data_IF_464146999423
#
_entry.id   IF_464146999423
#
_cell.length_a   1.000
_cell.length_b   1.000
_cell.length_c   1.000
_cell.angle_alpha   90.00
_cell.angle_beta   90.00
_cell.angle_gamma   90.00
#
_symmetry.space_group_name_H-M   'P 1'
#
loop_
_entity.id
_entity.type
_entity.pdbx_description
1 polymer ?
#
# COMPACT_ATOMS: atom_id res chain seq x y z
N UNK A 1 61.31 26.25 30.31
CA UNK A 1 60.52 27.37 29.45
C UNK A 1 59.39 26.62 28.41
N UNK A 2 58.17 26.56 29.36
CA UNK A 2 57.09 25.63 28.04
C UNK A 2 55.93 26.74 28.43
N UNK A 3 55.76 27.78 26.84
CA UNK A 3 54.43 28.59 26.88
C UNK A 3 53.78 27.98 25.74
N UNK A 4 52.26 27.82 26.13
CA UNK A 4 51.45 27.69 24.67
C UNK A 4 51.25 27.20 23.24
N UNK A 5 50.90 26.05 23.67
CA UNK A 5 49.86 25.38 22.33
C UNK A 5 48.74 24.85 23.21
N UNK A 6 47.86 25.15 23.18
CA UNK A 6 46.02 25.20 23.30
C UNK A 6 45.79 26.87 23.02
N UNK A 7 44.97 26.91 22.27
CA UNK A 7 43.37 26.32 22.20
C UNK A 7 42.95 26.49 20.43
N UNK A 8 43.00 25.11 20.24
CA UNK A 8 42.22 24.96 18.64
C UNK A 8 42.12 23.95 18.27
N UNK A 9 40.80 22.90 19.94
CA UNK A 9 39.99 21.98 19.93
C UNK A 9 39.13 22.04 20.36
N UNK A 10 38.56 23.43 20.86
CA UNK A 10 37.15 24.14 20.84
C UNK A 10 36.27 24.62 20.19
N UNK A 11 36.30 24.44 18.87
CA UNK A 11 35.62 25.06 17.62
C UNK A 11 34.75 24.60 16.88
N UNK A 12 35.13 22.54 17.07
CA UNK A 12 34.75 21.94 16.20
C UNK A 12 33.94 20.65 17.02
N UNK A 13 32.84 21.46 17.95
CA UNK A 13 31.77 20.87 18.96
C UNK A 13 30.53 21.17 18.35
N UNK A 14 30.47 22.24 17.82
CA UNK A 14 29.06 22.63 17.45
C UNK A 14 28.62 22.46 16.30
N UNK A 15 28.45 22.04 15.51
CA UNK A 15 27.77 21.67 14.35
C UNK A 15 27.30 20.42 13.88
N UNK A 16 27.01 19.11 15.23
CA UNK A 16 26.10 18.52 15.02
C UNK A 16 24.93 18.40 15.83
N UNK A 17 24.05 19.89 15.74
CA UNK A 17 22.98 19.13 16.46
C UNK A 17 21.53 20.07 15.68
N UNK A 18 21.73 19.65 14.23
CA UNK A 18 20.32 20.07 13.42
C UNK A 18 19.83 19.64 12.70
N UNK A 19 19.54 18.22 12.58
CA UNK A 19 19.23 17.33 11.57
C UNK A 19 17.79 16.07 12.38
N UNK A 20 16.74 16.78 12.89
CA UNK A 20 16.00 15.26 12.67
C UNK A 20 14.38 16.05 12.89
N UNK A 21 14.18 17.52 12.95
CA UNK A 21 13.41 17.90 12.31
C UNK A 21 12.43 17.73 10.60
N UNK A 22 12.95 17.64 9.97
CA UNK A 22 12.49 17.71 8.86
C UNK A 22 11.77 16.25 8.36
N UNK A 23 12.74 15.07 8.94
CA UNK A 23 11.94 13.76 8.84
C UNK A 23 10.77 13.53 9.80
N UNK A 24 10.38 14.04 11.00
CA UNK A 24 9.42 13.75 11.76
C UNK A 24 8.16 14.76 11.10
N UNK A 25 8.39 15.61 10.21
CA UNK A 25 7.46 16.47 9.64
C UNK A 25 6.73 15.80 7.91
N UNK A 26 7.68 15.28 7.01
CA UNK A 26 7.42 14.42 6.31
C UNK A 26 6.45 13.43 6.77
N UNK A 27 7.14 12.18 7.61
CA UNK A 27 6.64 11.37 7.91
C UNK A 27 4.98 11.68 8.64
N UNK A 28 4.48 12.67 9.33
CA UNK A 28 3.45 13.05 9.79
C UNK A 28 2.19 13.63 8.68
N UNK A 29 3.28 13.79 7.60
CA UNK A 29 2.28 13.93 6.64
C UNK A 29 1.83 12.78 5.66
N UNK A 30 2.84 12.37 5.38
CA UNK A 30 2.32 10.76 5.00
C UNK A 30 1.65 9.84 5.68
N UNK A 31 1.78 9.75 6.47
CA UNK A 31 0.46 9.00 7.84
C UNK A 31 -0.51 9.45 7.52
N UNK A 32 -0.73 11.05 7.67
CA UNK A 32 -1.86 11.55 7.74
C UNK A 32 -2.79 11.32 6.12
N UNK A 33 -1.87 10.91 5.22
CA UNK A 33 -2.41 11.06 3.64
C UNK A 33 -2.82 9.51 3.69
N UNK A 34 -2.12 8.52 4.07
CA UNK A 34 -2.60 7.12 3.72
C UNK A 34 -3.60 6.80 5.08
N UNK A 35 -3.97 7.56 6.14
CA UNK A 35 -5.64 7.68 6.23
C UNK A 35 -6.28 8.28 5.64
N UNK A 36 -6.38 8.29 4.62
CA UNK A 36 -7.35 9.25 3.70
C UNK A 36 -7.75 7.89 3.03
N UNK A 37 -7.46 7.21 2.23
CA UNK A 37 -7.88 6.33 1.92
C UNK A 37 -6.54 5.24 1.38
N UNK A 38 -7.06 3.74 0.71
CA UNK A 38 -6.02 3.28 0.49
C UNK A 38 -5.66 3.39 -0.90
N UNK A 39 -3.65 3.22 -0.33
CA UNK A 39 -2.96 3.71 -0.68
C UNK A 39 -2.36 2.19 -2.05
N UNK A 40 -2.46 2.32 -3.13
CA UNK A 40 -2.40 1.34 -4.08
C UNK A 40 -0.87 1.67 -5.22
N UNK A 41 -0.49 0.47 -4.88
CA UNK A 41 0.65 -0.01 -6.85
C UNK A 41 -0.24 0.43 -7.62
N UNK A 42 0.17 1.02 -8.57
CA UNK A 42 -0.54 0.88 -9.68
C UNK A 42 -0.17 0.48 -10.81
N UNK A 43 -0.55 -0.99 -11.57
CA UNK A 43 -0.45 -1.43 -12.84
C UNK A 43 0.82 -2.50 -12.46
N UNK A 44 1.58 -2.58 -11.41
CA UNK A 44 2.35 -3.31 -11.07
C UNK A 44 2.67 -4.77 -10.11
N UNK A 45 1.89 -5.99 -11.12
CA UNK A 45 1.97 -6.94 -9.76
C UNK A 45 3.46 -7.61 -9.38
N UNK A 46 4.22 -7.54 -10.01
CA UNK A 46 5.56 -7.84 -9.91
C UNK A 46 6.14 -7.08 -8.56
N UNK A 47 6.30 -5.74 -8.81
CA UNK A 47 6.34 -5.06 -7.85
C UNK A 47 5.48 -5.18 -6.23
N UNK A 48 4.19 -5.10 -6.49
CA UNK A 48 3.74 -6.07 -5.20
C UNK A 48 3.88 -7.45 -4.77
N UNK A 49 3.96 -8.28 -5.44
CA UNK A 49 4.64 -9.60 -5.02
C UNK A 49 6.16 -9.53 -4.07
N UNK A 50 6.84 -9.05 -4.89
CA UNK A 50 8.38 -8.64 -4.27
C UNK A 50 7.81 -7.76 -2.69
N UNK A 51 7.34 -6.84 -3.07
CA UNK A 51 6.87 -6.49 -1.78
C UNK A 51 6.81 -7.12 -0.01
N UNK A 52 5.51 -7.78 -0.89
CA UNK A 52 4.85 -8.81 -0.10
C UNK A 52 5.47 -9.90 0.71
N UNK A 53 6.38 -10.17 -0.63
CA UNK A 53 7.67 -11.50 -0.24
C UNK A 53 8.34 -10.69 1.09
N UNK A 54 9.05 -9.32 0.77
CA UNK A 54 9.56 -8.88 2.14
C UNK A 54 9.25 -8.48 3.01
N UNK A 55 7.88 -8.36 3.06
CA UNK A 55 7.36 -7.76 4.58
C UNK A 55 6.47 -8.80 5.29
N UNK A 56 6.41 -10.08 4.39
CA UNK A 56 5.52 -11.15 4.94
C UNK A 56 3.79 -10.74 5.07
N UNK A 57 3.63 -10.29 4.16
CA UNK A 57 2.14 -9.37 3.88
C UNK A 57 1.36 -9.77 2.89
N UNK A 58 0.33 -10.27 3.13
CA UNK A 58 -1.15 -10.29 2.11
C UNK A 58 -0.86 -9.27 1.11
N UNK A 59 -1.12 -9.84 -0.20
CA UNK A 59 -1.28 -8.67 -1.17
C UNK A 59 -3.26 -8.58 -1.47
N UNK A 60 -3.86 -7.50 -1.28
CA UNK A 60 -4.92 -7.04 -1.73
C UNK A 60 -4.47 -6.50 -3.32
N UNK A 61 -5.88 -7.19 -4.21
CA UNK A 61 -5.63 -6.50 -5.35
C UNK A 61 -7.20 -6.48 -6.11
N UNK A 62 -7.01 -5.17 -6.39
CA UNK A 62 -8.12 -4.01 -7.03
C UNK A 62 -8.05 -4.37 -8.08
N UNK A 63 -9.03 -5.43 -9.16
CA UNK A 63 -8.99 -5.62 -10.64
C UNK A 63 -9.90 -5.18 -11.20
N UNK A 64 -9.41 -4.26 -11.69
CA UNK A 64 -10.38 -2.87 -12.47
C UNK A 64 -10.73 -2.93 -14.37
N UNK A 65 -11.58 -2.76 -14.54
CA UNK A 65 -11.52 -1.89 -16.13
C UNK A 65 -11.64 -0.71 -15.81
N UNK A 66 -11.27 0.38 -16.56
CA UNK A 66 -11.12 2.07 -17.00
C UNK A 66 -12.46 2.13 -16.98
N UNK A 67 -13.45 2.17 -18.11
CA UNK A 67 -14.87 1.72 -18.18
C UNK A 67 -15.68 1.83 -16.90
N UNK A 68 -15.58 0.72 -16.30
CA UNK A 68 -16.64 -0.12 -15.22
C UNK A 68 -16.75 0.61 -14.18
N UNK A 69 -18.46 0.99 -14.66
CA UNK A 69 -18.47 2.24 -13.59
C UNK A 69 -18.78 1.64 -11.77
N UNK A 70 -18.77 0.45 -11.27
CA UNK A 70 -19.02 -0.02 -10.51
C UNK A 70 -17.61 -0.13 -9.79
N UNK A 71 -16.68 -0.32 -10.24
CA UNK A 71 -15.24 0.10 -10.18
C UNK A 71 -14.68 1.13 -9.73
N UNK A 72 -15.27 2.50 -10.51
CA UNK A 72 -15.21 3.71 -10.03
C UNK A 72 -15.96 4.30 -8.78
N UNK A 73 -16.62 3.71 -8.13
CA UNK A 73 -17.81 3.69 -7.27
C UNK A 73 -16.68 3.29 -5.93
N UNK A 74 -16.45 1.97 -6.01
CA UNK A 74 -15.29 1.30 -5.20
C UNK A 74 -14.12 2.33 -5.17
N UNK A 75 -13.11 2.90 -5.99
CA UNK A 75 -12.34 3.78 -6.05
C UNK A 75 -13.22 5.69 -5.49
N UNK A 76 -13.97 6.03 -5.39
CA UNK A 76 -14.42 6.83 -5.03
C UNK A 76 -15.58 6.65 -3.76
N UNK A 77 -15.67 5.98 -2.72
CA UNK A 77 -16.20 5.95 -1.57
C UNK A 77 -15.51 4.71 -1.08
N UNK A 78 -15.51 3.49 -1.38
CA UNK A 78 -15.22 2.50 -0.34
C UNK A 78 -13.93 2.78 0.23
N UNK A 79 -12.66 3.34 -0.95
CA UNK A 79 -11.42 2.89 -0.90
C UNK A 79 -11.05 4.41 -0.03
N UNK A 80 -11.77 5.66 -0.10
CA UNK A 80 -11.77 6.41 0.53
C UNK A 80 -12.12 6.43 1.86
N UNK A 81 -12.93 5.08 2.23
CA UNK A 81 -13.11 5.23 3.40
C UNK A 81 -11.85 5.46 4.79
N UNK A 82 -12.04 6.23 5.80
CA UNK A 82 -10.74 5.93 6.39
C UNK A 82 -10.63 4.46 7.38
N UNK A 83 -11.32 3.96 7.72
CA UNK A 83 -11.12 2.72 8.37
C UNK A 83 -10.75 1.92 7.70
N UNK A 84 -11.41 1.89 6.78
CA UNK A 84 -10.46 0.68 5.23
C UNK A 84 -9.71 1.04 4.98
N UNK A 85 -9.08 2.00 4.83
CA UNK A 85 -7.69 2.89 4.58
C UNK A 85 -6.86 2.30 5.42
N UNK A 86 -7.00 2.66 6.47
CA UNK A 86 -5.99 2.22 8.01
C UNK A 86 -5.94 0.99 8.32
N UNK A 87 -6.91 0.29 8.10
CA UNK A 87 -6.95 -1.06 8.02
C UNK A 87 -6.28 -2.05 6.92
N UNK A 88 -6.35 -1.58 5.67
CA UNK A 88 -6.03 -1.72 4.44
C UNK A 88 -4.25 -1.64 4.36
N UNK A 89 -3.82 -0.10 4.70
CA UNK A 89 -2.23 -0.12 4.59
C UNK A 89 -1.53 -0.75 5.19
N UNK A 90 -2.17 -1.18 6.49
CA UNK A 90 -1.50 -1.85 7.67
C UNK A 90 -1.10 -3.07 6.87
N UNK A 91 -2.35 -3.81 7.04
CA UNK A 91 -2.15 -5.18 6.61
C UNK A 91 -2.14 -5.94 5.69
N UNK A 92 -1.85 -5.02 4.55
CA UNK A 92 -1.43 -5.84 3.00
C UNK A 92 -0.62 -4.66 2.35
N UNK A 93 -0.34 -5.34 1.24
CA UNK A 93 0.70 -4.58 -0.05
C UNK A 93 -0.65 -4.53 -1.13
N UNK A 94 -1.25 -3.49 -1.22
CA UNK A 94 -2.74 -3.11 -2.04
C UNK A 94 -2.30 -2.97 -3.24
N UNK A 95 -2.40 -3.47 -4.30
CA UNK A 95 -2.02 -3.24 -5.80
C UNK A 95 -3.60 -2.84 -6.41
N UNK A 96 -3.70 -2.39 -7.67
CA UNK A 96 -4.88 -1.81 -8.53
C UNK A 96 -4.61 -2.48 -9.81
N UNK A 97 -4.96 -3.07 -10.89
CA UNK A 97 -4.52 -3.15 -11.90
C UNK A 97 -5.71 -2.91 -13.15
N UNK A 98 -5.24 -2.40 -14.15
CA UNK A 98 -6.29 -2.30 -14.75
C UNK A 98 -6.40 -3.45 -16.27
N UNK A 99 -7.20 -4.44 -16.05
CA UNK A 99 -7.28 -5.95 -16.43
C UNK A 99 -6.82 -5.95 -18.01
N UNK A 100 -6.98 -4.73 -18.67
CA UNK A 100 -7.24 -4.61 -20.24
C UNK A 100 -6.00 -3.39 -20.66
N UNK A 101 -5.27 -3.33 -19.74
CA UNK A 101 -4.33 -2.92 -19.94
C UNK A 101 -2.64 -3.44 -19.41
N UNK A 102 -1.19 -2.91 -20.16
CA UNK A 102 -0.23 -4.09 -19.60
C UNK A 102 -0.16 -5.14 -19.51
N UNK A 103 0.01 -5.68 -18.42
CA UNK A 103 0.10 -7.24 -18.20
C UNK A 103 -1.34 -7.64 -17.69
N UNK A 104 -2.26 -6.58 -17.29
CA UNK A 104 -3.71 -7.18 -17.00
C UNK A 104 -4.49 -8.16 -18.29
N UNK A 105 -4.34 -8.31 -19.22
CA UNK A 105 -5.03 -9.33 -19.82
C UNK A 105 -4.33 -10.63 -19.47
N UNK A 106 -3.01 -10.58 -19.72
CA UNK A 106 -2.39 -11.74 -18.61
C UNK A 106 -2.85 -12.49 -17.44
N UNK A 107 -3.23 -11.51 -16.34
CA UNK A 107 -3.33 -11.43 -15.17
C UNK A 107 -4.76 -11.91 -14.96
N UNK A 108 -5.84 -11.18 -15.91
CA UNK A 108 -6.83 -11.52 -15.59
C UNK A 108 -7.20 -13.36 -16.20
N UNK A 109 -6.41 -13.69 -17.37
CA UNK A 109 -6.67 -15.10 -17.84
C UNK A 109 -6.19 -16.23 -17.00
N UNK A 110 -4.79 -15.68 -16.48
CA UNK A 110 -4.27 -15.95 -15.29
C UNK A 110 -5.08 -16.51 -14.19
N UNK A 111 -5.58 -15.62 -13.28
CA UNK A 111 -6.63 -15.94 -12.23
C UNK A 111 -8.22 -16.36 -12.44
N UNK A 112 -8.41 -16.26 -14.18
CA UNK A 112 -9.89 -17.16 -14.57
C UNK A 112 -10.82 -15.40 -14.32
N UNK A 113 -10.67 -14.26 -14.17
CA UNK A 113 -11.71 -13.42 -13.78
C UNK A 113 -12.73 -13.61 -15.44
N UNK A 114 -13.83 -12.98 -14.52
CA UNK A 114 -15.37 -12.87 -15.19
C UNK A 114 -16.00 -11.55 -15.31
N UNK A 115 -15.93 -10.99 -14.57
CA UNK A 115 -16.19 -9.55 -14.34
C UNK A 115 -15.66 -8.55 -13.63
N UNK A 116 -15.62 -7.77 -13.46
CA UNK A 116 -15.46 -6.36 -13.05
C UNK A 116 -16.21 -5.55 -11.91
N UNK A 117 -15.75 -4.76 -10.74
CA UNK A 117 -14.71 -5.27 -10.43
C UNK A 117 -14.83 -6.82 -9.51
N UNK A 118 -13.18 -7.50 -9.50
CA UNK A 118 -12.79 -8.26 -8.91
C UNK A 118 -11.63 -7.96 -7.70
N UNK A 119 -11.83 -8.21 -6.66
CA UNK A 119 -11.12 -8.03 -5.36
C UNK A 119 -10.85 -9.17 -4.90
N UNK A 120 -9.33 -9.25 -4.77
CA UNK A 120 -8.75 -10.86 -4.96
C UNK A 120 -7.87 -10.45 -3.57
N UNK A 121 -7.82 -11.55 -2.55
CA UNK A 121 -6.76 -11.73 -1.43
C UNK A 121 -5.78 -12.87 -1.95
N UNK A 122 -4.05 -12.31 -2.10
CA UNK A 122 -3.73 -13.34 -2.23
C UNK A 122 -2.20 -13.41 -0.93
N UNK A 123 -1.76 -14.64 -0.67
CA UNK A 123 -0.44 -14.69 0.36
C UNK A 123 0.34 -14.09 -0.54
N UNK A 124 1.74 -13.89 0.37
CA UNK A 124 3.08 -13.71 0.28
C UNK A 124 3.32 -13.82 -0.88
N UNK A 125 3.30 -15.53 -1.49
CA UNK A 125 3.76 -15.76 -2.75
C UNK A 125 3.23 -16.09 -3.85
N UNK A 126 1.74 -15.24 -4.19
CA UNK A 126 1.45 -15.05 -4.91
C UNK A 126 -0.11 -15.73 -4.89
N UNK A 127 -0.40 -16.66 -4.16
CA UNK A 127 -1.12 -17.53 -4.04
C UNK A 127 -2.24 -17.18 -3.45
N UNK A 128 -3.76 -17.15 -4.62
CA UNK A 128 -4.87 -16.73 -4.37
C UNK A 128 -5.78 -17.17 -2.86
N UNK A 129 -6.00 -16.30 -1.87
CA UNK A 129 -6.81 -16.64 -0.63
C UNK A 129 -8.18 -16.49 -0.90
N UNK A 130 -8.55 -15.36 -0.95
CA UNK A 130 -10.14 -14.94 -1.04
C UNK A 130 -10.30 -14.05 -2.10
N UNK A 131 -11.99 -14.63 -2.76
CA UNK A 131 -12.39 -13.51 -3.92
C UNK A 131 -13.26 -13.04 -3.62
N UNK A 132 -13.72 -11.53 -4.44
CA UNK A 132 -15.04 -11.01 -4.52
C UNK A 132 -15.51 -10.01 -5.37
N UNK A 133 -16.53 -10.23 -6.11
CA UNK A 133 -17.07 -10.09 -7.26
C UNK A 133 -17.96 -8.89 -7.45
N UNK A 134 -18.06 -8.21 -8.04
CA UNK A 134 -18.43 -6.88 -7.64
C UNK A 134 -18.74 -5.41 -6.85
N UNK A 135 -19.08 -4.48 -6.78
CA UNK A 135 -19.12 -3.58 -5.42
C UNK A 135 -19.06 -4.31 -4.17
N UNK A 136 -18.34 -3.65 -3.51
CA UNK A 136 -18.61 -3.67 -1.65
C UNK A 136 -18.23 -2.63 -0.62
N UNK A 137 -19.25 -2.50 -0.11
CA UNK A 137 -19.05 -1.98 1.08
C UNK A 137 -17.59 -1.38 1.97
N UNK A 138 -17.63 -0.51 2.51
CA UNK A 138 -16.47 0.12 3.57
C UNK A 138 -16.24 -1.58 4.40
N UNK A 139 -17.42 -1.14 5.44
CA UNK A 139 -17.37 -2.14 6.58
C UNK A 139 -17.76 -3.75 5.62
N UNK A 140 -18.11 -4.13 4.85
CA UNK A 140 -18.19 -5.89 4.40
C UNK A 140 -16.47 -5.90 4.02
N UNK A 141 -15.86 -4.53 3.22
CA UNK A 141 -14.36 -4.71 2.74
C UNK A 141 -13.65 -5.00 4.07
N UNK A 142 -13.61 -4.67 5.06
CA UNK A 142 -12.64 -4.71 6.47
C UNK A 142 -13.10 -6.24 6.31
N UNK A 143 -14.26 -6.62 7.07
CA UNK A 143 -14.65 -8.09 7.13
C UNK A 143 -13.98 -9.37 6.24
N UNK A 144 -13.68 -8.64 4.54
CA UNK A 144 -13.28 -9.77 3.68
C UNK A 144 -11.72 -9.68 4.02
N UNK A 145 -10.89 -8.77 4.74
CA UNK A 145 -9.29 -8.62 4.73
C UNK A 145 -9.60 -9.23 6.15
N UNK A 146 -10.21 -8.98 7.06
CA UNK A 146 -10.22 -10.35 8.44
C UNK A 146 -10.36 -11.11 8.32
N UNK A 147 -11.30 -11.70 6.92
CA UNK A 147 -11.68 -13.27 6.63
C UNK A 147 -9.97 -13.91 6.12
N UNK A 148 -9.54 -12.92 5.26
CA UNK A 148 -8.55 -13.53 4.41
C UNK A 148 -6.88 -14.02 5.33
N UNK A 149 -6.50 -13.12 6.17
CA UNK A 149 -6.24 -13.40 8.09
C UNK A 149 -6.03 -14.01 8.65
N UNK A 150 -6.97 -14.99 8.39
CA UNK A 150 -7.49 -16.29 9.74
C UNK A 150 -7.35 -17.20 8.80
N UNK A 151 -6.78 -17.52 7.68
CA UNK A 151 -5.92 -18.34 6.59
C UNK A 151 -4.86 -18.79 6.76
#
# INVERSE_FOLDING_TARGET
MLKKLLPAYFSLLLLILVLPAANAQNQKKQASDESKHIVFIEDQWDEALKQASAQNKYIFVDAYASWCGPCKMLKLTTFKNSKAALFYNKNFVNVAIDMEKGQGPQLAAKWGLQAYPTLIIFNASGKPVLGSVGYIKADDLIKFGQEALKK
#
